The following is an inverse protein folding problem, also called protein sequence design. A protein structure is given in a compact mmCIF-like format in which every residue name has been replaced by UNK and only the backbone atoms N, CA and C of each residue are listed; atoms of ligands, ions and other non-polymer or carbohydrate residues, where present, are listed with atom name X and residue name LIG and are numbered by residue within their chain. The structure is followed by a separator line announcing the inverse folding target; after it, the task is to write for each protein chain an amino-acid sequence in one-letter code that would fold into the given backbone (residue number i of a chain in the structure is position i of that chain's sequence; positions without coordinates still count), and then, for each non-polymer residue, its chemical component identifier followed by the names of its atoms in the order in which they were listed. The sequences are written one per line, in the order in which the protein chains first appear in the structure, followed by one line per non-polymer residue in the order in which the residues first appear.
data_IF_833695374196
#
_entry.id   IF_833695374196
#
_cell.length_a   1.000
_cell.length_b   1.000
_cell.length_c   1.000
_cell.angle_alpha   90.00
_cell.angle_beta   90.00
_cell.angle_gamma   90.00
#
_symmetry.space_group_name_H-M   'P 1'
#
loop_
_entity.id
_entity.type
_entity.pdbx_description
1 polymer ?
#
# COMPACT_ATOMS: atom_id res chain seq x y z
N UNK A 1 13.60 14.33 -7.24
CA UNK A 1 12.78 14.26 -5.94
C UNK A 1 13.55 13.49 -5.05
N UNK A 2 14.26 13.70 -3.88
CA UNK A 2 14.34 12.92 -2.82
C UNK A 2 12.95 12.62 -2.15
N UNK A 3 13.02 10.58 -2.92
CA UNK A 3 11.75 10.30 -1.80
C UNK A 3 12.00 10.03 -0.79
N UNK A 4 11.41 11.04 0.13
CA UNK A 4 10.87 10.70 1.85
C UNK A 4 10.42 9.10 1.59
N UNK A 5 11.44 8.35 2.74
CA UNK A 5 11.17 7.07 2.58
C UNK A 5 10.10 6.93 3.84
N UNK A 6 9.55 6.29 3.68
CA UNK A 6 7.81 6.03 4.36
C UNK A 6 8.77 4.82 5.61
N UNK A 7 8.60 5.20 6.98
CA UNK A 7 9.47 4.58 7.75
C UNK A 7 8.46 3.60 8.44
N UNK A 8 7.34 3.90 8.13
CA UNK A 8 6.11 2.88 8.88
C UNK A 8 6.70 1.52 8.68
N UNK A 9 5.62 0.42 9.52
CA UNK A 9 5.92 -1.28 8.77
C UNK A 9 4.37 -0.86 9.13
N UNK A 10 3.66 -2.09 8.25
CA UNK A 10 2.85 -2.85 8.11
C UNK A 10 2.46 -4.33 8.47
N UNK A 11 1.41 -4.37 9.26
CA UNK A 11 1.11 -5.60 9.99
C UNK A 11 0.30 -6.19 9.37
N UNK A 12 -0.29 -6.74 7.83
CA UNK A 12 -1.12 -7.45 7.53
C UNK A 12 -1.63 -8.64 8.00
N UNK A 13 -2.98 -8.87 8.34
CA UNK A 13 -3.62 -9.61 9.15
C UNK A 13 -4.67 -10.18 7.75
N UNK A 14 -4.90 -11.52 7.59
CA UNK A 14 -6.18 -11.92 6.83
C UNK A 14 -6.89 -11.65 7.73
N UNK A 15 -8.51 -11.65 6.82
CA UNK A 15 -9.48 -10.60 7.07
C UNK A 15 -10.34 -11.49 8.54
N UNK A 16 -10.13 -12.54 8.61
CA UNK A 16 -10.75 -13.13 9.66
C UNK A 16 -9.89 -13.31 11.33
N UNK A 17 -8.65 -13.21 10.87
CA UNK A 17 -7.64 -13.52 12.21
C UNK A 17 -7.79 -12.55 13.05
N UNK A 18 -7.97 -13.01 14.29
CA UNK A 18 -8.21 -12.60 15.85
C UNK A 18 -7.79 -11.21 15.64
N UNK A 19 -6.66 -10.79 15.71
CA UNK A 19 -6.19 -8.95 15.72
C UNK A 19 -6.57 -8.38 14.83
N UNK A 20 -7.56 -8.76 13.79
CA UNK A 20 -8.17 -7.68 12.97
C UNK A 20 -9.49 -6.98 14.31
N UNK A 21 -9.81 -7.53 15.15
CA UNK A 21 -10.74 -7.06 16.60
C UNK A 21 -9.98 -6.48 17.26
N UNK A 22 -8.76 -6.11 17.28
CA UNK A 22 -8.47 -5.49 18.44
C UNK A 22 -8.04 -4.08 18.16
N UNK A 23 -8.40 -3.17 19.21
CA UNK A 23 -7.80 -1.65 19.09
C UNK A 23 -6.37 -1.40 18.44
N UNK A 24 -6.31 -0.14 17.99
CA UNK A 24 -5.10 0.27 18.35
C UNK A 24 -4.30 0.41 19.37
N UNK A 25 -4.65 0.53 20.48
CA UNK A 25 -4.17 -0.19 21.77
C UNK A 25 -3.65 -1.60 21.90
N UNK A 26 -4.55 -1.99 21.78
CA UNK A 26 -4.59 -3.86 22.18
C UNK A 26 -3.73 -4.28 21.31
N UNK A 27 -3.11 -4.07 20.06
CA UNK A 27 -2.09 -3.85 19.05
C UNK A 27 -1.21 -3.88 19.62
N UNK A 28 -0.81 -2.51 20.33
CA UNK A 28 0.33 -2.16 20.45
C UNK A 28 1.23 -2.90 22.01
N UNK A 29 -0.27 -2.94 22.71
CA UNK A 29 0.43 -3.69 23.71
C UNK A 29 0.46 -5.11 23.35
N UNK A 30 0.09 -5.72 22.75
CA UNK A 30 0.29 -7.19 21.88
C UNK A 30 1.72 -7.15 21.62
N UNK A 31 1.91 -6.13 20.57
CA UNK A 31 3.46 -6.20 19.66
C UNK A 31 4.72 -5.99 20.79
N UNK A 32 4.33 -5.34 22.14
CA UNK A 32 5.09 -4.84 22.79
C UNK A 32 5.49 -5.87 23.80
N UNK A 33 4.30 -6.57 24.33
CA UNK A 33 4.59 -8.30 25.34
C UNK A 33 5.11 -9.47 24.48
N UNK A 34 4.61 -9.03 22.42
CA UNK A 34 5.04 -10.70 21.98
C UNK A 34 6.86 -10.72 21.85
N UNK A 35 7.06 -9.27 21.33
CA UNK A 35 8.47 -8.99 20.63
C UNK A 35 9.18 -8.57 21.60
N UNK A 36 8.81 -8.41 23.10
CA UNK A 36 9.89 -8.00 24.67
C UNK A 36 10.70 -6.32 23.96
N UNK A 37 9.75 -5.08 23.57
CA UNK A 37 10.20 -4.28 22.92
C UNK A 37 9.37 -3.36 23.67
N UNK A 38 10.09 -1.97 24.30
CA UNK A 38 10.10 -1.00 25.02
C UNK A 38 8.87 -0.30 24.60
N UNK A 39 7.68 0.17 25.15
CA UNK A 39 6.62 0.53 25.02
C UNK A 39 6.82 1.80 24.51
N UNK A 40 7.85 2.95 25.04
CA UNK A 40 7.98 3.70 24.35
C UNK A 40 8.94 3.73 23.04
N UNK A 41 9.49 2.90 22.68
CA UNK A 41 9.68 2.85 21.47
C UNK A 41 8.88 2.32 20.18
N UNK A 42 7.58 2.29 20.86
CA UNK A 42 6.33 1.73 19.65
C UNK A 42 5.70 3.34 20.04
N UNK A 43 5.74 4.22 18.38
CA UNK A 43 5.20 5.39 18.63
C UNK A 43 3.33 4.89 17.70
N UNK A 44 3.17 5.85 16.81
CA UNK A 44 1.68 5.21 16.62
C UNK A 44 1.78 4.15 16.04
N UNK A 45 0.28 3.56 16.03
CA UNK A 45 -0.42 2.18 15.64
C UNK A 45 -1.48 3.40 15.03
N UNK A 46 -2.01 2.86 13.49
CA UNK A 46 -3.56 3.28 13.12
C UNK A 46 -3.76 1.95 12.71
N UNK A 47 -4.96 1.76 12.54
CA UNK A 47 -5.82 0.91 11.65
C UNK A 47 -5.76 1.33 10.23
N UNK A 48 -5.66 0.19 9.50
CA UNK A 48 -5.75 0.11 7.69
C UNK A 48 -6.30 -0.82 7.25
N UNK A 49 -7.19 -0.77 5.94
CA UNK A 49 -8.17 -1.66 5.39
C UNK A 49 -7.15 -3.32 5.86
N UNK A 50 -6.54 -3.21 5.63
CA UNK A 50 -5.33 -4.36 5.55
C UNK A 50 -4.80 -5.11 6.95
N UNK A 51 -5.35 -4.41 8.13
CA UNK A 51 -4.43 -4.74 9.42
C UNK A 51 -4.37 -3.26 9.92
N UNK A 52 -2.94 -3.13 9.96
CA UNK A 52 -2.62 -2.25 11.18
C UNK A 52 -0.90 -1.30 10.32
N UNK A 53 -0.63 -0.15 10.46
CA UNK A 53 0.23 0.73 10.01
C UNK A 53 0.96 1.14 11.36
N UNK A 54 2.22 0.75 11.42
CA UNK A 54 2.58 0.77 12.40
C UNK A 54 4.03 2.07 12.41
N UNK A 55 4.46 3.40 13.34
CA UNK A 55 5.36 4.52 13.33
C UNK A 55 6.61 3.82 14.50
N UNK A 56 7.61 2.57 14.16
CA UNK A 56 8.40 2.54 15.06
C UNK A 56 9.10 3.97 15.64
N UNK A 57 9.49 4.55 16.75
CA UNK A 57 10.08 5.92 17.14
C UNK A 57 11.61 5.99 16.64
N UNK A 58 12.23 5.12 16.19
CA UNK A 58 13.76 4.88 15.85
C UNK A 58 13.64 3.62 15.27
N UNK A 59 15.01 3.67 14.04
CA UNK A 59 15.35 2.87 13.07
C UNK A 59 15.60 1.03 13.50
N UNK A 60 16.34 1.20 14.22
CA UNK A 60 17.08 0.08 15.06
C UNK A 60 15.72 -1.03 15.54
N UNK A 61 14.89 -0.24 16.45
CA UNK A 61 13.18 -1.27 16.56
C UNK A 61 12.68 -1.33 15.88
N UNK A 62 12.69 -0.55 13.90
CA UNK A 62 12.18 -1.09 13.30
C UNK A 62 12.29 -2.58 12.46
N UNK A 63 13.98 -2.69 12.66
CA UNK A 63 14.48 -3.42 11.72
C UNK A 63 14.17 -4.68 12.91
N UNK A 64 14.44 -4.44 14.13
CA UNK A 64 14.32 -5.16 15.26
C UNK A 64 12.68 -6.07 15.18
N UNK A 65 11.54 -5.30 14.64
CA UNK A 65 10.39 -5.97 14.79
C UNK A 65 10.37 -6.50 13.22
N UNK A 66 11.04 -6.27 12.38
CA UNK A 66 11.04 -6.95 10.75
C UNK A 66 11.65 -8.02 11.13
N UNK A 67 13.02 -8.30 12.26
CA UNK A 67 13.84 -9.49 11.66
C UNK A 67 12.63 -10.69 12.83
N UNK A 68 11.87 -9.95 14.25
CA UNK A 68 11.11 -10.69 14.34
C UNK A 68 10.00 -11.00 14.05
N UNK A 69 9.38 -10.29 13.43
CA UNK A 69 8.44 -10.73 11.86
C UNK A 69 8.84 -12.22 11.12
N UNK A 70 9.60 -12.58 11.21
CA UNK A 70 9.94 -13.32 10.25
C UNK A 70 10.08 -14.50 10.98
N UNK A 71 10.00 -14.72 12.54
CA UNK A 71 9.98 -16.02 13.13
C UNK A 71 8.69 -16.61 13.54
N UNK A 72 8.55 -18.29 13.88
CA UNK A 72 7.66 -18.81 13.52
C UNK A 72 6.78 -17.98 14.61
N UNK A 73 6.85 -17.52 15.35
CA UNK A 73 5.57 -16.73 16.66
C UNK A 73 4.76 -15.85 16.44
N UNK A 74 4.93 -15.21 14.80
CA UNK A 74 3.94 -14.62 13.77
C UNK A 74 3.21 -15.61 13.01
N UNK A 75 3.04 -16.98 13.19
CA UNK A 75 2.38 -17.65 11.65
C UNK A 75 1.20 -17.21 11.74
N UNK A 76 0.76 -16.83 10.36
CA UNK A 76 -0.64 -16.14 9.53
C UNK A 76 -0.34 -14.51 9.84
N UNK A 77 0.92 -14.03 10.53
CA UNK A 77 1.07 -12.60 10.54
C UNK A 77 1.80 -12.01 9.59
N UNK A 78 1.52 -11.05 8.74
CA UNK A 78 3.15 -10.39 7.83
C UNK A 78 3.12 -9.48 8.09
N UNK A 79 4.89 -9.02 8.41
CA UNK A 79 5.47 -7.89 8.31
C UNK A 79 5.88 -7.35 7.50
N UNK A 80 5.40 -6.18 7.28
CA UNK A 80 5.76 -5.71 5.67
C UNK A 80 6.61 -4.01 5.86
N UNK A 81 7.88 -3.82 5.39
CA UNK A 81 7.65 -2.07 5.46
C UNK A 81 7.12 -1.81 4.29
N UNK A 82 6.76 -0.06 4.87
CA UNK A 82 6.56 0.58 3.54
C UNK A 82 6.79 0.66 2.62
N UNK A 83 6.08 0.45 1.55
CA UNK A 83 6.62 0.22 -0.27
C UNK A 83 6.99 1.84 -0.51
N UNK A 84 7.55 1.54 -1.35
CA UNK A 84 7.85 3.15 -1.92
C UNK A 84 7.51 3.00 -3.33
N UNK A 85 6.04 2.63 -3.05
CA UNK A 85 5.26 3.11 -4.18
C UNK A 85 4.28 3.91 -4.19
N UNK A 86 5.01 4.92 -5.02
CA UNK A 86 4.29 6.00 -5.75
C UNK A 86 2.83 5.90 -6.53
N UNK A 87 1.16 6.56 -5.85
CA UNK A 87 0.30 6.18 -6.21
C UNK A 87 0.09 8.08 -7.05
N UNK A 88 -0.15 7.57 -8.30
CA UNK A 88 -0.36 8.74 -9.12
C UNK A 88 -1.99 9.14 -9.99
N UNK A 89 -2.59 9.64 -9.97
CA UNK A 89 -3.94 10.29 -10.07
C UNK A 89 -3.69 10.37 -11.71
N UNK A 90 -4.07 9.78 -12.45
CA UNK A 90 -4.50 10.98 -14.61
C UNK A 90 -6.03 11.31 -14.31
N UNK A 91 -6.16 12.22 -13.92
CA UNK A 91 -8.03 12.24 -14.05
C UNK A 91 -8.09 12.41 -15.94
N UNK A 92 -7.29 12.94 -16.64
CA UNK A 92 -8.01 12.91 -17.91
C UNK A 92 -7.22 11.45 -19.13
N UNK A 93 -7.77 10.59 -18.09
CA UNK A 93 -7.36 9.82 -19.53
C UNK A 93 -8.91 8.94 -19.95
N UNK A 94 -8.63 9.48 -21.56
CA UNK A 94 -9.84 9.06 -22.46
C UNK A 94 -10.35 7.73 -22.48
N UNK A 95 -11.68 7.54 -22.89
CA UNK A 95 -12.07 6.89 -22.47
C UNK A 95 -12.22 5.65 -23.68
N UNK A 96 -12.07 6.46 -24.73
CA UNK A 96 -11.85 5.79 -26.36
C UNK A 96 -11.36 6.56 -26.91
N UNK A 97 -10.10 6.31 -27.79
CA UNK A 97 -9.84 7.07 -29.13
C UNK A 97 -9.77 6.79 -30.19
N UNK A 98 -9.88 7.25 -31.01
CA UNK A 98 -10.09 7.22 -32.54
C UNK A 98 -9.01 6.77 -33.45
N UNK A 99 -9.21 5.85 -34.26
CA UNK A 99 -7.54 5.35 -34.71
C UNK A 99 -8.86 4.60 -36.27
N UNK A 100 -7.43 4.35 -37.21
CA UNK A 100 -8.02 4.54 -38.40
C UNK A 100 -8.88 3.14 -38.80
N UNK A 101 -9.43 2.40 -37.80
CA UNK A 101 -9.70 0.88 -37.42
C UNK A 101 -11.49 1.74 -36.89
N UNK A 102 -11.59 2.64 -36.93
CA UNK A 102 -12.41 2.77 -35.89
C UNK A 102 -12.43 3.69 -34.56
N UNK A 103 -13.24 3.90 -33.76
CA UNK A 103 -13.30 4.16 -32.19
C UNK A 103 -13.24 2.57 -30.82
N UNK A 104 -12.12 2.81 -30.31
CA UNK A 104 -11.56 1.70 -29.66
C UNK A 104 -11.74 2.63 -28.23
N UNK A 105 -11.72 1.23 -27.25
CA UNK A 105 -11.90 1.77 -25.91
C UNK A 105 -10.77 1.39 -25.43
N UNK A 106 -10.34 2.69 -24.62
CA UNK A 106 -8.82 2.16 -23.98
C UNK A 106 -8.92 1.53 -22.69
N UNK A 107 -7.70 0.38 -23.03
CA UNK A 107 -7.68 -0.70 -22.05
C UNK A 107 -6.37 -0.37 -20.94
N UNK A 108 -6.32 -1.21 -20.12
CA UNK A 108 -5.27 -1.05 -19.25
C UNK A 108 -3.72 -1.05 -19.87
N UNK A 109 -3.88 -2.46 -20.63
CA UNK A 109 -2.00 -2.49 -21.68
C UNK A 109 -1.90 -1.24 -22.23
N UNK A 110 -2.60 -0.88 -23.24
CA UNK A 110 -3.00 0.35 -23.91
C UNK A 110 -2.39 1.60 -23.29
N UNK A 111 -2.68 2.33 -21.90
CA UNK A 111 -2.60 3.41 -21.14
C UNK A 111 -1.53 2.79 -20.57
N UNK A 112 -0.93 1.77 -20.17
CA UNK A 112 0.30 1.42 -19.34
C UNK A 112 1.63 1.52 -21.09
N UNK A 113 1.30 0.85 -22.00
CA UNK A 113 2.17 1.52 -22.79
C UNK A 113 2.57 2.46 -23.35
N UNK A 114 1.40 3.64 -23.30
CA UNK A 114 1.47 5.07 -23.25
C UNK A 114 1.87 5.88 -22.18
N UNK A 115 1.74 5.37 -21.01
CA UNK A 115 2.54 6.07 -19.59
C UNK A 115 4.13 5.72 -20.12
N UNK A 116 4.61 4.49 -20.33
CA UNK A 116 6.13 3.79 -20.93
C UNK A 116 6.48 4.75 -21.72
N UNK A 117 4.93 5.33 -22.64
CA UNK A 117 6.35 5.56 -23.94
C UNK A 117 6.59 6.88 -23.39
N UNK A 118 5.67 8.18 -23.03
CA UNK A 118 5.81 8.84 -22.57
C UNK A 118 6.64 9.28 -21.01
N UNK A 119 6.85 8.56 -20.42
CA UNK A 119 7.53 8.74 -19.12
C UNK A 119 8.77 7.90 -19.10
N UNK A 120 9.09 7.02 -19.94
CA UNK A 120 10.04 5.82 -19.75
C UNK A 120 9.72 5.26 -18.90
N UNK A 121 8.96 4.88 -17.94
CA UNK A 121 8.50 4.47 -16.29
C UNK A 121 7.55 3.55 -16.95
N UNK A 122 7.11 2.05 -16.79
CA UNK A 122 6.25 1.00 -16.92
C UNK A 122 5.33 0.85 -15.10
N UNK A 123 4.40 1.53 -15.09
CA UNK A 123 2.99 1.47 -13.94
C UNK A 123 2.95 -0.61 -13.47
N UNK A 124 3.59 -0.68 -12.13
CA UNK A 124 3.50 -1.73 -11.53
C UNK A 124 2.34 -2.47 -11.28
N UNK A 125 1.39 -1.54 -11.16
CA UNK A 125 -0.16 -1.55 -11.06
C UNK A 125 -1.18 -0.57 -11.37
N UNK A 126 -1.92 -0.85 -12.19
CA UNK A 126 -2.98 0.07 -12.96
C UNK A 126 -4.31 -0.04 -12.55
N UNK A 127 -5.60 0.78 -11.47
CA UNK A 127 -6.45 0.63 -11.54
C UNK A 127 -7.27 1.94 -12.23
N UNK A 128 -8.37 1.59 -13.23
CA UNK A 128 -8.84 2.73 -13.43
C UNK A 128 -10.03 2.63 -12.84
N UNK A 129 -10.60 3.99 -12.99
CA UNK A 129 -11.35 4.85 -11.67
C UNK A 129 -12.45 5.49 -12.38
N UNK A 130 -13.69 5.27 -12.27
CA UNK A 130 -14.90 6.01 -12.96
C UNK A 130 -14.47 5.64 -14.35
N UNK A 131 -15.67 4.95 -15.05
CA UNK A 131 -15.76 4.62 -16.51
C UNK A 131 -16.75 6.02 -16.58
N UNK A 132 -15.75 7.00 -17.15
CA UNK A 132 -16.32 7.97 -17.57
C UNK A 132 -17.76 7.91 -18.37
N UNK A 133 -18.67 8.18 -18.33
CA UNK A 133 -20.26 8.35 -18.78
C UNK A 133 -19.94 8.31 -19.94
N UNK A 134 -20.23 7.28 -21.31
CA UNK A 134 -20.25 7.85 -22.42
C UNK A 134 -20.96 9.15 -23.27
N UNK A 135 -21.80 9.69 -22.72
CA UNK A 135 -22.71 10.90 -22.35
C UNK A 135 -22.35 12.21 -22.36
N UNK A 136 -21.12 12.19 -21.69
CA UNK A 136 -20.62 13.13 -21.26
C UNK A 136 -20.02 13.81 -22.07
N UNK A 137 -20.37 15.18 -22.21
CA UNK A 137 -20.30 16.33 -23.16
C UNK A 137 -18.69 16.98 -23.26
N UNK A 138 -18.19 16.82 -24.18
CA UNK A 138 -16.51 17.26 -24.35
C UNK A 138 -16.58 18.48 -24.36
#
# INVERSE_FOLDING_TARGET
MKAISDKRLFLRLPQEFEWCKLSPAGIRELIVKKLIISPSLMGKVKLVHSGFALSPSISETREQILKAGNGPFLSGVKWEPATNWVSVLVPTAPAFIHMEQGKIEVNKTMFSDEIERVCSVRPAHLKLYGRNNPEAPH
#
